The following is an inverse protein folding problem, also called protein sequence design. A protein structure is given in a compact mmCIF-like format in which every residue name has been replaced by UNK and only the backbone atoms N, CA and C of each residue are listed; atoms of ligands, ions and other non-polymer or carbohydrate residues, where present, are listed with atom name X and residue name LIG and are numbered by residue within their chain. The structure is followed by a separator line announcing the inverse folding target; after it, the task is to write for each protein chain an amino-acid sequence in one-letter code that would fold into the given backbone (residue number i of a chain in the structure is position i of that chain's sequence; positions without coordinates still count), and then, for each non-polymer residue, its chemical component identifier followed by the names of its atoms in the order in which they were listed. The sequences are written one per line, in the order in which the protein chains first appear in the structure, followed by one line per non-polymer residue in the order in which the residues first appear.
data_IF_900386896504
#
_entry.id   IF_900386896504
#
_cell.length_a   1.000
_cell.length_b   1.000
_cell.length_c   1.000
_cell.angle_alpha   90.00
_cell.angle_beta   90.00
_cell.angle_gamma   90.00
#
_symmetry.space_group_name_H-M   'P 1'
#
loop_
_entity.id
_entity.type
_entity.pdbx_description
1 polymer ?
#
# COMPACT_ATOMS: atom_id res chain seq x y z
N UNK A 1 -4.20 12.26 7.94
CA UNK A 1 -4.58 11.26 8.30
C UNK A 1 -5.63 10.64 8.09
N UNK A 2 -5.73 10.01 7.12
CA UNK A 2 -7.26 9.85 6.81
C UNK A 2 -8.03 8.44 7.52
N UNK A 3 -9.32 7.91 7.48
CA UNK A 3 -9.69 6.86 8.63
C UNK A 3 -9.16 5.43 7.87
N UNK A 4 -9.28 5.30 6.20
CA UNK A 4 -8.73 4.37 5.20
C UNK A 4 -6.78 4.33 6.30
N UNK A 5 -6.65 5.44 6.54
CA UNK A 5 -5.20 5.28 6.59
C UNK A 5 -4.71 4.38 7.87
N UNK A 6 -5.73 4.68 8.90
CA UNK A 6 -5.96 4.52 10.31
C UNK A 6 -6.26 2.73 10.29
N UNK A 7 -7.62 2.28 9.21
CA UNK A 7 -7.50 1.10 9.39
C UNK A 7 -6.63 -0.52 8.42
N UNK A 8 -5.94 0.53 7.37
CA UNK A 8 -5.54 -0.13 5.98
C UNK A 8 -4.22 -0.19 6.07
N UNK A 9 -3.36 0.68 7.09
CA UNK A 9 -1.84 1.70 7.03
C UNK A 9 -1.85 2.56 5.99
N UNK A 10 -0.70 3.04 5.62
CA UNK A 10 -0.13 4.16 4.51
C UNK A 10 -0.22 3.32 3.45
N UNK A 11 -0.75 3.76 2.26
CA UNK A 11 -0.25 3.45 1.09
C UNK A 11 0.59 4.40 0.08
N UNK A 12 1.98 4.14 0.15
CA UNK A 12 2.73 5.09 -0.72
C UNK A 12 2.84 4.55 -2.09
N UNK A 13 2.73 5.90 -2.68
CA UNK A 13 3.31 6.17 -4.42
C UNK A 13 4.29 6.74 -4.36
N UNK A 14 5.00 5.59 -5.43
CA UNK A 14 6.71 6.35 -5.53
C UNK A 14 6.66 6.68 -6.96
N UNK A 15 7.31 8.28 -7.20
CA UNK A 15 7.89 8.66 -8.13
C UNK A 15 9.19 8.99 -8.28
N UNK A 16 9.71 9.04 -9.52
CA UNK A 16 10.87 9.62 -9.62
C UNK A 16 10.93 11.21 -10.74
N UNK A 17 11.84 11.62 -10.13
CA UNK A 17 12.05 13.10 -10.34
C UNK A 17 13.70 13.28 -10.56
N UNK A 18 13.90 12.79 -11.82
CA UNK A 18 15.36 13.13 -12.36
C UNK A 18 15.96 12.03 -11.46
N UNK A 19 16.88 12.91 -10.23
CA UNK A 19 17.96 11.66 -9.68
C UNK A 19 17.07 11.51 -7.70
N UNK A 20 16.24 12.45 -8.21
CA UNK A 20 15.53 12.16 -7.09
C UNK A 20 14.05 11.19 -6.73
N UNK A 21 14.19 10.09 -5.39
CA UNK A 21 13.07 9.56 -5.62
C UNK A 21 12.14 10.55 -4.55
N UNK A 22 10.62 10.46 -4.78
CA UNK A 22 9.87 11.05 -4.08
C UNK A 22 8.77 10.28 -3.77
N UNK A 23 8.21 10.08 -2.57
CA UNK A 23 6.27 9.33 -2.62
C UNK A 23 5.84 10.66 -1.14
N UNK A 24 4.76 9.41 -1.35
CA UNK A 24 3.64 10.08 0.03
C UNK A 24 2.54 9.19 -0.58
N UNK A 25 1.63 9.21 0.24
CA UNK A 25 0.75 8.54 0.72
C UNK A 25 -0.57 8.64 -0.50
N UNK A 26 -1.12 7.91 -1.24
CA UNK A 26 -1.97 8.40 -2.52
C UNK A 26 -3.33 8.97 -1.91
N UNK A 27 -3.71 8.26 -0.33
CA UNK A 27 -4.96 8.37 0.43
C UNK A 27 -4.97 9.93 1.29
N UNK A 28 -3.97 9.93 1.60
CA UNK A 28 -3.98 10.82 2.85
C UNK A 28 -2.91 12.23 2.68
N UNK A 29 -2.06 11.80 1.54
CA UNK A 29 -0.38 12.93 1.47
C UNK A 29 0.47 12.66 2.29
N UNK A 30 -0.43 12.08 3.64
CA UNK A 30 0.82 12.12 4.65
C UNK A 30 1.78 11.27 4.16
N UNK A 31 2.96 10.29 4.83
CA UNK A 31 3.80 9.60 5.22
C UNK A 31 4.76 9.94 3.76
N UNK A 32 5.37 11.09 3.99
CA UNK A 32 5.97 11.59 2.69
C UNK A 32 7.74 11.77 2.81
N UNK A 33 8.45 11.67 1.51
CA UNK A 33 9.50 12.04 1.47
C UNK A 33 9.94 12.36 0.56
N UNK A 34 11.43 11.82 0.08
CA UNK A 34 12.44 12.07 -0.80
C UNK A 34 13.56 11.75 -0.57
N UNK A 35 14.15 10.76 -1.47
CA UNK A 35 15.69 10.67 -1.18
C UNK A 35 16.04 10.73 -2.70
N UNK A 36 17.24 10.80 -2.96
CA UNK A 36 18.54 11.20 -3.56
C UNK A 36 19.38 9.96 -3.80
N UNK A 37 19.42 9.45 -5.08
CA UNK A 37 20.45 8.48 -5.75
C UNK A 37 21.64 9.20 -6.74
N UNK A 38 22.16 8.53 -6.71
CA UNK A 38 23.48 8.98 -7.83
C UNK A 38 23.15 9.22 -9.66
N UNK A 39 22.16 8.44 -9.61
CA UNK A 39 21.39 8.59 -11.31
C UNK A 39 19.93 8.86 -11.22
N UNK A 40 19.10 8.93 -12.15
CA UNK A 40 17.95 9.30 -12.06
C UNK A 40 17.45 7.90 -12.95
N UNK A 41 18.32 7.07 -13.09
CA UNK A 41 18.37 5.69 -13.49
C UNK A 41 18.13 4.81 -12.74
N UNK A 42 18.59 4.99 -11.34
CA UNK A 42 18.30 4.72 -9.80
C UNK A 42 16.98 4.85 -9.27
N UNK A 43 16.74 5.87 -9.51
CA UNK A 43 15.40 6.83 -8.85
C UNK A 43 14.32 6.01 -9.56
N UNK A 44 14.43 5.90 -10.51
CA UNK A 44 13.31 5.23 -11.86
C UNK A 44 12.94 4.00 -11.50
N UNK A 45 14.48 3.36 -11.23
CA UNK A 45 14.25 1.94 -11.08
C UNK A 45 13.67 1.00 -9.85
N UNK A 46 13.83 2.12 -8.58
CA UNK A 46 13.70 1.97 -7.03
C UNK A 46 12.29 2.17 -7.35
N UNK A 47 11.66 3.67 -8.04
CA UNK A 47 10.38 3.64 -7.92
C UNK A 47 9.65 2.78 -8.49
N UNK A 48 9.99 2.39 -9.51
CA UNK A 48 9.25 0.74 -10.48
C UNK A 48 9.42 -0.40 -9.42
N UNK A 49 10.19 -0.79 -8.58
CA UNK A 49 10.41 -1.75 -7.70
C UNK A 49 9.35 -1.27 -6.78
N UNK A 50 9.14 -0.10 -5.96
CA UNK A 50 8.20 -0.47 -4.09
C UNK A 50 7.12 0.01 -5.04
N UNK A 51 6.73 0.45 -6.66
CA UNK A 51 5.11 0.35 -6.36
C UNK A 51 4.60 -0.93 -7.17
N UNK A 52 5.78 -2.10 -6.98
CA UNK A 52 4.92 -3.24 -7.38
C UNK A 52 4.82 -4.13 -6.32
N UNK A 53 3.12 -3.69 -5.83
CA UNK A 53 2.60 -4.18 -5.26
C UNK A 53 2.23 -5.43 -5.18
N UNK A 54 2.54 -6.90 -4.05
CA UNK A 54 2.00 -8.01 -3.65
C UNK A 54 0.98 -7.93 -3.51
N UNK A 55 0.09 -7.15 -3.58
CA UNK A 55 -2.00 -7.33 -3.90
C UNK A 55 -2.05 -8.41 -4.77
N UNK A 56 -1.13 -8.47 -5.84
CA UNK A 56 -1.39 -9.24 -6.96
C UNK A 56 -1.32 -10.14 -6.36
N UNK A 57 -0.99 -11.15 -5.53
CA UNK A 57 -0.22 -12.15 -4.26
C UNK A 57 -1.41 -12.27 -3.44
N UNK A 58 -1.78 -11.30 -3.10
CA UNK A 58 -2.44 -11.50 -1.71
C UNK A 58 -3.74 -12.36 -2.07
N UNK A 59 -4.42 -12.48 -2.93
CA UNK A 59 -5.29 -13.64 -3.21
C UNK A 59 -4.98 -14.78 -3.28
N UNK A 60 -4.16 -14.85 -3.35
CA UNK A 60 -3.14 -16.68 -3.53
C UNK A 60 -2.50 -16.90 -1.59
N UNK A 61 -2.28 -15.94 -1.34
CA UNK A 61 -1.61 -16.10 0.61
C UNK A 61 -2.32 -15.91 1.46
N UNK A 62 -3.83 -14.99 1.45
CA UNK A 62 -4.58 -14.91 2.71
C UNK A 62 -4.85 -15.84 3.36
N UNK A 63 -4.31 -16.41 4.48
CA UNK A 63 -4.73 -17.15 5.53
C UNK A 63 -5.99 -16.86 5.42
N UNK A 64 -7.01 -17.69 5.49
CA UNK A 64 -8.77 -17.75 6.08
C UNK A 64 -8.61 -17.23 7.69
N UNK A 65 -8.38 -17.04 7.91
CA UNK A 65 -8.11 -16.80 9.31
C UNK A 65 -9.16 -15.68 10.28
N UNK A 66 -8.82 -14.88 9.28
CA UNK A 66 -9.36 -13.17 9.09
C UNK A 66 -11.14 -13.34 9.24
N UNK A 67 -11.62 -14.39 8.25
CA UNK A 67 -12.97 -14.09 8.24
C UNK A 67 -13.90 -14.71 8.76
N UNK A 68 -13.48 -15.22 10.02
CA UNK A 68 -14.56 -15.76 11.03
C UNK A 68 -15.56 -14.98 11.61
N UNK A 69 -15.75 -13.61 11.74
CA UNK A 69 -16.48 -12.96 12.59
C UNK A 69 -17.84 -12.72 11.37
N UNK A 70 -17.59 -12.35 10.16
CA UNK A 70 -18.71 -11.73 9.23
C UNK A 70 -19.77 -13.14 9.01
N UNK A 71 -18.50 -14.97 9.03
CA UNK A 71 -19.85 -15.97 8.65
C UNK A 71 -20.72 -15.74 9.62
N UNK A 72 -19.92 -15.64 11.40
CA UNK A 72 -20.97 -15.81 12.39
C UNK A 72 -22.28 -15.16 12.12
N UNK A 73 -21.96 -13.63 11.95
CA UNK A 73 -22.64 -13.19 12.00
C UNK A 73 -24.14 -12.98 10.75
N UNK A 74 -24.03 -13.26 9.94
CA UNK A 74 -24.80 -13.91 8.46
C UNK A 74 -25.87 -14.82 9.26
N UNK A 75 -25.73 -15.30 9.90
CA UNK A 75 -26.28 -16.79 10.49
C UNK A 75 -27.43 -16.23 11.98
N UNK A 76 -26.56 -15.27 12.44
CA UNK A 76 -27.53 -14.70 13.11
C UNK A 76 -28.88 -13.71 13.01
N UNK A 77 -28.24 -13.11 11.86
CA UNK A 77 -29.36 -11.92 11.04
C UNK A 77 -30.66 -13.03 10.38
N UNK A 78 -30.49 -13.97 9.97
CA UNK A 78 -31.77 -14.86 9.67
C UNK A 78 -32.63 -15.52 10.04
N UNK A 79 -33.11 -15.02 11.58
CA UNK A 79 -34.27 -15.45 12.84
C UNK A 79 -35.28 -14.57 12.26
#
# INVERSE_FOLDING_TARGET
MTLACQVFGHRPAFHADGPTLRWACDRCGQDAGAKQYASAADAQRYAAAFNRRDTDSLGKRAPLIGLLPLRLWRKFSKR
#
